data_IF_546863836853
#
_entry.id   IF_546863836853
#
_cell.length_a   1.000
_cell.length_b   1.000
_cell.length_c   1.000
_cell.angle_alpha   90.00
_cell.angle_beta   90.00
_cell.angle_gamma   90.00
#
_symmetry.space_group_name_H-M   'P 1'
#
loop_
_entity.id
_entity.type
_entity.pdbx_description
1 polymer ?
#
# COMPACT_ATOMS: atom_id res chain seq x y z
N UNK A 1 -9.30 -40.67 -12.10
CA UNK A 1 -8.80 -40.16 -11.24
C UNK A 1 -8.23 -38.48 -11.57
N UNK A 2 -8.73 -38.12 -11.62
CA UNK A 2 -8.14 -36.36 -11.74
C UNK A 2 -7.93 -35.61 -10.37
N UNK A 3 -6.82 -35.72 -9.99
CA UNK A 3 -6.43 -34.96 -8.58
C UNK A 3 -6.41 -33.38 -8.94
N UNK A 4 -7.48 -33.04 -7.80
CA UNK A 4 -7.79 -31.61 -8.06
C UNK A 4 -6.44 -30.80 -7.00
N UNK A 5 -5.44 -29.73 -7.52
CA UNK A 5 -4.84 -29.58 -7.32
C UNK A 5 -5.50 -28.18 -6.60
N UNK A 6 -5.75 -27.58 -5.08
CA UNK A 6 -6.17 -26.32 -4.66
C UNK A 6 -6.24 -25.11 -5.07
N UNK A 7 -7.44 -24.74 -5.63
CA UNK A 7 -7.40 -23.06 -6.15
C UNK A 7 -6.97 -22.20 -5.12
N UNK A 8 -6.18 -21.49 -5.15
CA UNK A 8 -6.42 -20.40 -4.41
C UNK A 8 -4.69 -19.87 -3.15
N UNK A 9 -3.76 -20.50 -2.84
CA UNK A 9 -2.38 -20.64 -2.50
C UNK A 9 -1.51 -19.61 -3.87
N UNK A 10 -1.62 -19.83 -4.75
CA UNK A 10 -0.31 -19.15 -5.47
C UNK A 10 -0.94 -17.59 -6.01
N UNK A 11 -2.04 -16.88 -5.58
CA UNK A 11 -2.51 -15.90 -5.85
C UNK A 11 -2.44 -14.92 -4.35
N UNK A 12 -2.76 -15.95 -3.46
CA UNK A 12 -2.06 -14.99 -2.35
C UNK A 12 -0.97 -14.78 -2.12
N UNK A 13 0.25 -15.51 -2.19
CA UNK A 13 1.96 -15.75 -2.37
C UNK A 13 2.15 -14.42 -3.15
N UNK A 14 1.62 -14.05 -3.97
CA UNK A 14 1.88 -12.72 -4.97
C UNK A 14 1.58 -11.35 -4.30
N UNK A 15 0.07 -11.92 -3.67
CA UNK A 15 0.26 -10.93 -3.16
C UNK A 15 0.84 -10.01 -1.63
N UNK A 16 1.14 -11.46 -0.84
CA UNK A 16 2.08 -11.00 0.05
C UNK A 16 3.54 -10.49 -0.18
N UNK A 17 3.96 -11.16 -1.22
CA UNK A 17 4.98 -10.55 -1.86
C UNK A 17 5.14 -9.05 -2.68
N UNK A 18 4.07 -8.97 -3.04
CA UNK A 18 3.46 -7.34 -3.41
C UNK A 18 3.50 -6.49 -1.71
N UNK A 19 2.93 -6.94 -1.27
CA UNK A 19 2.81 -6.28 -0.05
C UNK A 19 3.97 -5.38 0.91
N UNK A 20 4.55 -6.45 0.85
CA UNK A 20 6.41 -6.62 1.46
C UNK A 20 7.22 -5.53 1.02
N UNK A 21 6.88 -5.54 -0.25
CA UNK A 21 8.03 -4.98 -1.14
C UNK A 21 7.12 -3.11 -1.19
N UNK A 22 5.77 -3.08 -1.07
CA UNK A 22 4.80 -1.77 -1.36
C UNK A 22 5.51 -0.99 0.29
N UNK A 23 5.60 -2.21 1.30
CA UNK A 23 5.73 -1.52 2.38
C UNK A 23 7.54 -1.40 2.98
N UNK A 24 8.18 -2.11 1.97
CA UNK A 24 9.74 -1.91 2.36
C UNK A 24 10.30 0.01 1.43
N UNK A 25 9.61 -0.57 0.03
CA UNK A 25 9.57 0.84 -0.65
C UNK A 25 8.99 2.19 -0.12
N UNK A 26 7.79 1.85 0.97
CA UNK A 26 7.36 3.78 1.79
C UNK A 26 8.69 3.72 2.63
N UNK A 27 8.88 2.43 3.40
CA UNK A 27 9.92 2.45 4.64
C UNK A 27 11.59 3.57 3.90
N UNK A 28 11.66 2.73 2.70
CA UNK A 28 13.13 3.37 2.43
C UNK A 28 12.88 4.74 2.19
N UNK A 29 11.17 5.50 1.40
CA UNK A 29 11.11 6.59 1.24
C UNK A 29 11.66 7.57 2.16
N UNK A 30 10.50 7.56 3.31
CA UNK A 30 10.65 7.59 5.09
C UNK A 30 12.11 7.89 5.13
N UNK A 31 12.85 7.07 5.31
CA UNK A 31 14.51 7.24 5.74
C UNK A 31 14.99 8.13 4.74
N UNK A 32 15.12 8.23 3.57
CA UNK A 32 15.30 9.08 2.77
C UNK A 32 15.15 10.57 2.92
N UNK A 33 13.72 10.96 3.13
CA UNK A 33 13.22 11.66 3.22
C UNK A 33 13.29 12.76 4.72
N UNK A 34 13.23 11.72 5.39
CA UNK A 34 13.37 12.24 7.01
C UNK A 34 12.56 12.99 7.68
N UNK A 35 11.19 12.87 6.78
CA UNK A 35 10.14 13.65 7.16
C UNK A 35 8.93 13.06 6.54
N UNK A 36 7.73 13.15 6.92
CA UNK A 36 6.31 12.79 6.29
C UNK A 36 5.38 14.07 7.18
N UNK A 37 4.67 14.45 5.53
CA UNK A 37 3.87 15.63 5.77
C UNK A 37 3.95 17.02 6.55
N UNK A 38 5.85 17.05 6.24
CA UNK A 38 5.90 18.04 6.66
C UNK A 38 6.59 18.36 7.99
N UNK A 39 6.95 17.05 8.83
CA UNK A 39 7.17 16.64 10.40
C UNK A 39 8.21 15.36 10.12
N UNK A 40 9.52 16.04 10.77
CA UNK A 40 10.31 15.12 10.81
C UNK A 40 10.42 14.12 11.23
N UNK A 41 10.69 13.06 11.11
CA UNK A 41 10.46 11.69 11.48
C UNK A 41 11.63 10.78 11.44
N UNK A 42 12.00 10.52 12.61
CA UNK A 42 13.70 10.23 12.86
C UNK A 42 13.86 8.65 13.39
N UNK A 43 12.59 8.31 13.40
CA UNK A 43 12.55 7.23 14.19
C UNK A 43 11.07 6.64 13.86
N UNK A 44 10.78 5.74 12.99
CA UNK A 44 9.28 5.02 13.32
C UNK A 44 9.42 3.28 13.40
N UNK A 45 8.20 2.82 13.73
CA UNK A 45 8.29 1.37 13.29
C UNK A 45 7.45 0.96 12.09
N UNK A 46 7.95 0.02 11.24
CA UNK A 46 7.16 -0.67 10.19
C UNK A 46 6.14 -1.63 11.22
N UNK A 47 4.81 -1.90 11.37
CA UNK A 47 4.22 -3.06 11.26
C UNK A 47 3.46 -3.46 10.13
N UNK A 48 3.61 -4.94 10.00
CA UNK A 48 3.13 -5.59 8.74
C UNK A 48 1.49 -6.19 9.43
N UNK A 49 0.71 -6.40 8.95
CA UNK A 49 -0.64 -7.63 9.12
C UNK A 49 -1.35 -7.17 10.90
N UNK A 50 -1.70 -5.82 10.32
CA UNK A 50 -1.80 -5.74 12.23
C UNK A 50 -3.22 -4.44 12.23
N UNK A 51 -2.87 -3.20 11.81
CA UNK A 51 -3.81 -2.10 11.74
C UNK A 51 -4.22 -2.22 10.19
N UNK A 52 -3.43 -2.48 9.85
CA UNK A 52 -3.63 -2.79 7.43
C UNK A 52 -2.69 -3.88 7.46
N UNK A 53 -2.75 -4.04 5.86
CA UNK A 53 -1.77 -4.44 5.07
C UNK A 53 -0.66 -3.98 5.58
N UNK A 54 -0.29 -2.63 5.70
CA UNK A 54 1.00 -2.11 6.82
C UNK A 54 0.34 -0.96 7.59
N UNK A 55 1.02 -0.40 7.97
CA UNK A 55 1.09 0.70 8.84
C UNK A 55 2.93 1.27 9.39
N UNK A 56 2.95 2.56 9.23
CA UNK A 56 3.88 3.37 9.85
C UNK A 56 3.38 3.51 11.12
N UNK A 57 4.30 3.63 12.18
CA UNK A 57 4.00 4.03 13.46
C UNK A 57 5.40 5.20 13.70
N UNK A 58 5.00 6.42 14.45
CA UNK A 58 6.03 7.27 15.53
C UNK A 58 5.31 7.52 16.47
N UNK A 59 5.90 7.31 17.50
CA UNK A 59 6.19 7.40 19.23
C UNK A 59 4.87 6.66 19.68
N UNK A 60 4.59 5.54 19.08
CA UNK A 60 2.62 4.95 19.25
C UNK A 60 2.37 5.04 18.70
N UNK A 61 2.02 6.03 17.74
CA UNK A 61 0.61 6.43 16.91
C UNK A 61 0.77 6.38 15.70
N UNK A 62 -0.28 5.37 14.80
CA UNK A 62 -0.08 5.53 13.94
C UNK A 62 -0.16 6.54 12.51
N UNK A 63 0.95 6.96 12.02
CA UNK A 63 0.93 8.34 11.36
C UNK A 63 0.83 7.82 9.63
N UNK A 64 0.75 6.74 9.39
CA UNK A 64 0.05 6.01 8.07
C UNK A 64 -0.36 4.79 8.36
N UNK A 65 -1.68 4.52 7.91
CA UNK A 65 -2.04 3.10 7.24
C UNK A 65 -2.18 2.78 6.12
N UNK A 66 -1.83 1.68 5.67
CA UNK A 66 -1.52 1.27 3.87
C UNK A 66 -2.46 -0.28 3.76
N UNK A 67 -3.47 0.11 3.13
CA UNK A 67 -4.02 -0.97 2.38
C UNK A 67 -3.39 -1.44 0.42
N UNK A 68 -3.06 -2.74 0.49
CA UNK A 68 -2.63 -2.94 -0.81
C UNK A 68 -2.88 -4.03 -1.17
N UNK A 69 -3.36 -3.56 -3.17
CA UNK A 69 -4.09 -4.76 -3.58
C UNK A 69 -3.53 -5.08 -4.69
N UNK A 70 -2.93 -6.51 -4.82
CA UNK A 70 -2.48 -7.12 -6.24
C UNK A 70 -3.21 -7.49 -6.79
N UNK A 71 -4.35 -7.21 -7.30
CA UNK A 71 -5.70 -7.24 -7.78
C UNK A 71 -5.85 -6.86 -9.56
N UNK A 72 -5.71 -8.18 -10.34
CA UNK A 72 -5.58 -7.76 -11.45
C UNK A 72 -7.19 -7.32 -11.82
N UNK A 73 -7.63 -6.09 -11.87
CA UNK A 73 -9.22 -5.55 -12.08
C UNK A 73 -8.16 -4.18 -12.67
N UNK A 74 -9.03 -3.71 -13.96
CA UNK A 74 -9.08 -2.58 -14.07
C UNK A 74 -9.74 -1.77 -13.96
N UNK A 75 -11.09 -2.01 -12.87
CA UNK A 75 -12.26 -0.99 -12.56
C UNK A 75 -12.17 -0.84 -11.10
N UNK A 76 -12.03 0.21 -10.74
CA UNK A 76 -12.47 1.11 -9.18
C UNK A 76 -13.19 -0.08 -8.50
N UNK A 77 -14.77 -0.26 -8.86
CA UNK A 77 -15.86 -0.60 -8.23
C UNK A 77 -14.97 -2.69 -7.62
N UNK A 78 -14.29 -2.85 -8.29
CA UNK A 78 -13.70 -3.88 -7.58
C UNK A 78 -12.77 -4.15 -6.59
N UNK A 79 -12.53 -2.58 -6.41
CA UNK A 79 -12.12 -2.78 -4.62
C UNK A 79 -12.59 -1.58 -4.13
N UNK A 80 -14.13 -1.43 -4.18
CA UNK A 80 -15.08 -0.63 -3.37
C UNK A 80 -15.34 -1.22 -1.85
N UNK A 81 -15.11 -2.74 -1.36
CA UNK A 81 -15.16 -3.29 -0.02
C UNK A 81 -13.92 -3.08 0.28
N UNK A 82 -12.95 -2.97 -0.15
CA UNK A 82 -11.25 -2.47 0.52
C UNK A 82 -11.30 -1.08 0.91
N UNK A 83 -11.46 -0.33 -0.12
CA UNK A 83 -11.41 1.05 0.13
C UNK A 83 -12.55 1.54 1.56
N UNK A 84 -13.66 1.16 1.41
CA UNK A 84 -15.01 1.04 2.64
C UNK A 84 -14.29 0.57 3.55
N UNK A 85 -13.21 -0.56 3.77
CA UNK A 85 -12.59 -1.20 4.89
C UNK A 85 -11.47 -0.56 5.32
N UNK A 86 -10.47 0.30 4.19
CA UNK A 86 -9.34 0.92 5.01
C UNK A 86 -10.06 2.06 5.67
N UNK A 87 -11.28 3.30 5.00
CA UNK A 87 -11.73 4.36 5.14
C UNK A 87 -12.29 4.51 7.17
N UNK A 88 -12.40 2.90 7.57
CA UNK A 88 -12.73 2.48 8.59
C UNK A 88 -11.57 2.36 9.50
N UNK A 89 -10.45 2.08 9.23
CA UNK A 89 -9.25 2.00 10.20
C UNK A 89 -8.95 3.02 10.86
N UNK A 90 -9.18 2.63 12.57
CA UNK A 90 -9.10 3.68 13.70
C UNK A 90 -8.32 3.52 14.81
N UNK A 91 -7.04 2.40 14.39
CA UNK A 91 -6.63 1.22 15.73
C UNK A 91 -5.27 2.18 15.53
N UNK A 92 -5.26 2.79 17.18
CA UNK A 92 -3.98 3.75 17.62
C UNK A 92 -3.95 5.09 15.89
N UNK A 93 -4.62 5.20 15.54
CA UNK A 93 -5.14 6.58 14.55
C UNK A 93 -4.98 8.00 15.49
N UNK A 94 -4.45 8.82 14.62
CA UNK A 94 -4.73 10.35 15.44
C UNK A 94 -5.66 11.22 14.14
N UNK A 95 -6.01 12.62 14.13
CA UNK A 95 -6.29 13.18 13.23
C UNK A 95 -5.97 13.25 11.99
N UNK A 96 -4.57 13.59 12.14
CA UNK A 96 -3.37 13.66 10.82
C UNK A 96 -3.06 12.01 10.48
N UNK A 97 -4.02 11.14 10.79
CA UNK A 97 -3.55 9.84 10.21
C UNK A 97 -3.73 9.84 8.87
N UNK A 98 -2.91 9.69 8.10
CA UNK A 98 -2.88 9.37 6.30
C UNK A 98 -3.61 8.31 6.28
N UNK A 99 -4.29 7.56 4.96
CA UNK A 99 -4.77 6.47 4.66
C UNK A 99 -4.62 6.16 3.43
N UNK A 100 -3.70 4.87 2.97
CA UNK A 100 -3.42 5.11 1.58
C UNK A 100 -3.84 3.69 0.59
N UNK A 101 -3.99 4.07 -0.16
CA UNK A 101 -4.78 2.70 -0.78
C UNK A 101 -3.23 2.36 -1.80
N UNK A 102 -3.21 0.99 -1.89
CA UNK A 102 -2.10 0.99 -2.91
C UNK A 102 -2.59 -0.23 -4.06
N UNK A 103 -2.35 -0.04 -5.41
CA UNK A 103 -2.79 -0.70 -6.34
C UNK A 103 -1.80 -1.10 -7.47
N UNK A 104 -1.80 -2.71 -7.68
CA UNK A 104 -0.23 -2.73 -8.51
C UNK A 104 -0.77 -2.71 -10.17
N UNK A 105 -1.86 -2.31 -10.40
CA UNK A 105 -2.41 -1.98 -11.93
C UNK A 105 -3.33 -1.08 -11.87
N UNK A 106 -2.76 -0.10 -12.54
CA UNK A 106 -4.07 0.76 -12.89
C UNK A 106 -5.15 0.25 -13.60
N UNK A 107 -6.25 1.54 -13.09
CA UNK A 107 -7.73 1.65 -12.88
C UNK A 107 -8.49 2.99 -13.48
N UNK A 108 -9.34 2.57 -14.09
CA UNK A 108 -10.82 3.58 -14.59
C UNK A 108 -10.78 4.87 -13.54
N UNK A 109 -10.72 4.48 -12.12
CA UNK A 109 -10.33 5.72 -11.57
C UNK A 109 -9.84 5.66 -9.93
N UNK A 110 -8.97 6.46 -10.40
CA UNK A 110 -7.84 6.69 -9.53
C UNK A 110 -8.25 7.64 -7.99
N UNK A 111 -9.18 8.07 -8.46
CA UNK A 111 -9.23 9.69 -7.23
C UNK A 111 -9.38 9.23 -5.85
N UNK A 112 -9.38 10.15 -4.92
CA UNK A 112 -9.38 9.43 -3.70
C UNK A 112 -10.82 9.07 -3.16
N UNK A 113 -11.23 8.33 -2.28
CA UNK A 113 -12.26 7.81 -2.26
C UNK A 113 -12.95 8.28 -0.46
N UNK A 114 -13.94 8.68 -0.47
CA UNK A 114 -14.22 9.31 0.86
C UNK A 114 -15.42 8.59 1.26
N UNK A 115 -15.77 8.50 2.31
CA UNK A 115 -16.78 8.02 2.86
C UNK A 115 -17.76 8.30 4.08
N UNK A 116 -18.39 8.30 4.37
CA UNK A 116 -19.95 8.73 4.71
C UNK A 116 -19.38 9.75 5.98
N UNK A 117 -18.44 9.95 6.52
CA UNK A 117 -17.89 9.88 7.62
C UNK A 117 -16.73 10.91 7.34
N UNK A 118 -16.78 11.64 6.15
CA UNK A 118 -15.66 12.09 5.70
C UNK A 118 -14.22 11.65 6.08
N UNK A 119 -14.01 10.25 5.82
CA UNK A 119 -13.20 10.10 6.13
C UNK A 119 -12.51 9.85 4.48
N UNK A 120 -10.90 10.56 4.33
CA UNK A 120 -10.67 10.00 3.05
C UNK A 120 -9.54 9.25 2.95
N UNK A 121 -9.39 8.16 1.69
CA UNK A 121 -8.17 6.97 1.62
C UNK A 121 -7.72 7.50 0.24
N UNK A 122 -6.55 7.87 0.04
CA UNK A 122 -5.78 8.78 -0.97
C UNK A 122 -5.11 7.59 -1.55
N UNK A 123 -5.57 7.19 -2.92
CA UNK A 123 -4.50 6.30 -3.68
C UNK A 123 -3.52 6.82 -3.95
N UNK A 124 -1.90 5.83 -3.22
CA UNK A 124 -0.92 6.27 -3.18
C UNK A 124 -0.49 6.66 -4.65
N UNK A 125 0.50 7.56 -4.48
CA UNK A 125 1.30 8.32 -5.62
C UNK A 125 2.37 7.67 -5.71
N UNK A 126 2.52 7.10 -6.59
CA UNK A 126 4.47 6.70 -7.19
C UNK A 126 4.65 7.91 -8.04
N UNK A 127 5.10 8.92 -7.40
CA UNK A 127 5.45 10.04 -8.44
C UNK A 127 4.34 10.28 -9.88
N UNK A 128 4.31 10.47 -10.56
CA UNK A 128 2.87 10.49 -11.93
C UNK A 128 2.44 9.43 -11.67
N UNK A 129 2.33 8.11 -11.52
CA UNK A 129 1.25 6.90 -11.24
C UNK A 129 0.68 6.71 -10.08
N UNK A 130 -0.41 6.66 -10.00
CA UNK A 130 -1.32 6.12 -8.99
C UNK A 130 -1.36 4.17 -8.64
N UNK A 131 -0.35 4.10 -9.45
CA UNK A 131 -0.33 2.14 -9.22
C UNK A 131 1.03 1.71 -8.87
N UNK A 132 0.98 0.76 -8.65
CA UNK A 132 3.15 0.20 -8.82
C UNK A 132 2.67 -1.30 -9.28
N UNK A 133 3.38 -1.44 -10.59
CA UNK A 133 3.45 -2.90 -10.92
C UNK A 133 4.92 -3.52 -10.29
N UNK A 134 3.86 -5.35 -10.13
CA UNK A 134 4.88 -6.15 -9.19
C UNK A 134 6.16 -6.08 -9.36
N UNK A 135 6.55 -5.78 -10.64
CA UNK A 135 8.12 -6.04 -10.94
C UNK A 135 8.86 -4.85 -11.47
N UNK A 136 8.15 -3.57 -11.59
CA UNK A 136 8.67 -2.07 -11.37
C UNK A 136 9.06 -1.43 -10.23
N UNK A 137 8.42 -1.68 -9.11
CA UNK A 137 8.40 -0.58 -7.92
C UNK A 137 9.91 -0.35 -7.47
N UNK A 138 10.41 -1.46 -7.52
CA UNK A 138 12.00 -1.17 -7.03
C UNK A 138 12.90 -0.78 -7.96
N UNK A 139 12.67 -1.08 -9.51
CA UNK A 139 13.64 -0.91 -10.35
C UNK A 139 13.72 0.90 -10.45
N UNK A 140 12.77 1.26 -10.38
CA UNK A 140 12.87 3.27 -10.52
C UNK A 140 14.11 3.98 -9.60
N UNK A 141 14.02 3.04 -8.33
CA UNK A 141 14.62 3.74 -7.24
C UNK A 141 15.96 3.58 -6.79
N UNK A 142 15.83 1.99 -7.14
CA UNK A 142 17.28 1.44 -6.65
C UNK A 142 18.53 1.55 -7.92
N UNK A 143 18.72 2.12 -8.76
CA UNK A 143 19.31 2.63 -9.57
C UNK A 143 19.97 1.18 -10.62
N UNK A 144 19.15 0.37 -10.38
CA UNK A 144 19.53 -0.98 -10.68
C UNK A 144 19.78 -1.40 -12.52
N UNK A 145 20.33 -1.04 -12.74
CA UNK A 145 20.89 -1.40 -14.53
C UNK A 145 20.78 -2.89 -14.70
N UNK A 146 20.03 -3.55 -15.57
CA UNK A 146 20.22 -4.71 -15.30
C UNK A 146 21.22 -5.47 -15.86
N UNK A 147 22.10 -6.31 -15.17
CA UNK A 147 22.71 -7.44 -15.57
C UNK A 147 22.58 -8.47 -16.03
N UNK A 148 22.50 -8.20 -17.51
CA UNK A 148 21.91 -9.26 -18.31
C UNK A 148 23.06 -10.30 -18.36
N UNK A 149 22.60 -12.04 -17.60
CA UNK A 149 23.56 -12.76 -17.64
C UNK A 149 22.81 -13.51 -19.10
#
# INVERSE_FOLDING_TARGET
MTEELPDSAISSWGGFVYQGKIALFHSIKLLLDESFEGKEVKKFALQLDSTDDFAIYSDGIAISVHQVKAKASPYRSAFEKALNKSSKICIDCCPNTKRYFHIANEIDDSSDYENEKKAIVEFYKYDEDSYCKLGWCFKKYAGIKRIHY
#
